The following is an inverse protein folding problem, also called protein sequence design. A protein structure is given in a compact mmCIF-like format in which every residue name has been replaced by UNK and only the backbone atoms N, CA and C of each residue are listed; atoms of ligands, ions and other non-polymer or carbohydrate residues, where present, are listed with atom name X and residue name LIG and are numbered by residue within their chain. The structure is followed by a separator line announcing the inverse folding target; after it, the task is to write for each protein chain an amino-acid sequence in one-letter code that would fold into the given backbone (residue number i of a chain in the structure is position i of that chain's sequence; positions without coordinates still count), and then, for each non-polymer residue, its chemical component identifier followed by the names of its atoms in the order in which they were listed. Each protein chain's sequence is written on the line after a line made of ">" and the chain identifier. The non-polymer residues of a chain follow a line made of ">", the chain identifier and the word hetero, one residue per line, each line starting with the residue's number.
data_IF_526835944898
#
_entry.id   IF_526835944898
#
_cell.length_a   1.000
_cell.length_b   1.000
_cell.length_c   1.000
_cell.angle_alpha   90.00
_cell.angle_beta   90.00
_cell.angle_gamma   90.00
#
_symmetry.space_group_name_H-M   'P 1'
#
loop_
_entity.id
_entity.type
_entity.pdbx_description
1 polymer ?
#
# COMPACT_ATOMS: atom_id res chain seq x y z
N UNK A 1 9.01 -4.90 2.77
CA UNK A 1 8.42 -5.47 4.25
C UNK A 1 7.48 -4.15 4.38
N UNK A 2 6.09 -4.59 4.89
CA UNK A 2 5.34 -3.87 5.50
C UNK A 2 5.44 -4.15 7.05
N UNK A 3 4.93 -2.98 7.68
CA UNK A 3 4.40 -2.93 9.67
C UNK A 3 3.32 -2.69 9.52
N UNK A 4 2.58 -3.57 10.25
CA UNK A 4 1.02 -2.98 10.45
C UNK A 4 1.23 -2.92 12.25
N UNK A 5 0.14 -2.05 12.66
CA UNK A 5 -0.17 -1.34 14.15
C UNK A 5 -0.80 -2.91 14.46
N UNK A 6 0.01 -3.66 16.09
CA UNK A 6 -0.19 -4.83 15.85
C UNK A 6 -1.70 -4.65 17.16
N UNK A 7 -2.21 -3.59 17.72
CA UNK A 7 -3.23 -3.28 18.41
C UNK A 7 -4.50 -3.33 17.42
N UNK A 8 -4.46 -2.93 16.44
CA UNK A 8 -5.34 -2.43 15.93
C UNK A 8 -6.02 -4.00 14.49
N UNK A 9 -4.36 -4.12 14.03
CA UNK A 9 -4.24 -5.15 12.70
C UNK A 9 -4.02 -6.35 12.69
N UNK A 10 -3.57 -6.68 14.21
CA UNK A 10 -2.08 -7.74 14.19
C UNK A 10 -3.10 -9.04 14.32
N UNK A 11 -4.49 -9.01 14.27
CA UNK A 11 -5.33 -10.00 13.72
C UNK A 11 -5.40 -10.61 12.61
N UNK A 12 -5.60 -9.24 11.74
CA UNK A 12 -5.94 -9.60 10.42
C UNK A 12 -4.62 -10.03 9.67
N UNK A 13 -3.22 -9.64 9.90
CA UNK A 13 -1.92 -9.41 9.28
C UNK A 13 -1.25 -10.83 10.07
N UNK A 14 -1.70 -11.26 11.17
CA UNK A 14 -1.35 -12.95 11.60
C UNK A 14 -2.17 -13.93 11.38
N UNK A 15 -3.45 -13.75 11.03
CA UNK A 15 -3.85 -14.76 10.39
C UNK A 15 -4.67 -15.10 9.39
N UNK A 16 -4.70 -13.62 8.36
CA UNK A 16 -5.79 -13.75 7.46
C UNK A 16 -4.88 -13.14 6.42
N UNK A 17 -3.81 -13.01 6.52
CA UNK A 17 -2.54 -12.45 5.28
C UNK A 17 -1.47 -14.01 6.05
N UNK A 18 -1.58 -13.91 4.24
CA UNK A 18 -0.82 -15.88 4.07
C UNK A 18 0.28 -15.93 3.03
N UNK A 19 1.45 -16.49 2.86
CA UNK A 19 2.19 -16.73 2.02
C UNK A 19 1.35 -17.06 0.44
N UNK A 20 2.24 -16.38 -0.57
CA UNK A 20 1.12 -16.11 -1.70
C UNK A 20 -0.08 -15.16 -1.93
N UNK A 21 -0.60 -14.72 -1.13
CA UNK A 21 -1.55 -13.91 -1.21
C UNK A 21 -1.02 -12.51 -1.85
N UNK A 22 -2.14 -11.96 -3.18
CA UNK A 22 -1.82 -11.31 -3.70
C UNK A 22 -2.02 -9.63 -3.22
N UNK A 23 -0.90 -8.76 -3.63
CA UNK A 23 -1.48 -7.52 -2.85
C UNK A 23 -0.59 -6.51 -3.90
N UNK A 24 -1.34 -4.68 -3.42
CA UNK A 24 -1.44 -3.91 -4.21
C UNK A 24 -1.39 -3.06 -2.96
N UNK A 25 0.01 -1.94 -3.14
CA UNK A 25 -0.53 -1.02 -2.17
C UNK A 25 -1.07 0.53 -2.50
N UNK A 26 -2.21 1.10 -1.60
CA UNK A 26 -2.75 2.06 -2.15
C UNK A 26 -1.72 3.38 -1.17
N UNK A 27 -1.35 3.99 -1.93
CA UNK A 27 -0.15 5.26 -1.20
C UNK A 27 -1.41 6.17 -1.38
N UNK A 28 -1.17 6.75 -0.12
CA UNK A 28 -1.84 8.20 0.56
C UNK A 28 -1.18 9.38 0.46
N UNK A 29 -1.27 10.25 0.01
CA UNK A 29 -0.45 11.77 0.40
C UNK A 29 -0.61 12.15 1.73
N UNK A 30 -0.36 12.42 2.76
CA UNK A 30 -0.91 12.97 3.90
C UNK A 30 -0.24 13.93 3.91
N UNK A 31 -0.58 15.43 3.84
CA UNK A 31 -0.06 16.78 4.25
C UNK A 31 -0.41 16.94 5.74
N UNK A 32 0.96 16.94 6.22
CA UNK A 32 0.84 17.08 7.91
C UNK A 32 1.73 18.05 8.11
N UNK A 33 0.98 19.81 8.23
CA UNK A 33 1.89 20.88 8.86
C UNK A 33 2.44 21.76 7.58
N UNK A 34 1.92 21.12 6.20
CA UNK A 34 2.10 21.98 5.05
C UNK A 34 3.66 21.49 4.42
N UNK A 35 4.00 20.13 4.78
CA UNK A 35 4.86 19.21 3.98
C UNK A 35 4.04 17.58 3.62
N UNK A 36 4.49 17.62 2.24
CA UNK A 36 3.83 16.25 2.01
C UNK A 36 4.34 15.09 1.81
N UNK A 37 4.22 13.85 2.40
CA UNK A 37 4.88 12.80 3.02
C UNK A 37 4.68 11.80 1.56
N UNK A 38 3.84 12.31 0.55
CA UNK A 38 4.14 11.48 -0.25
C UNK A 38 4.46 12.10 -1.58
N UNK A 39 5.08 11.63 -2.53
CA UNK A 39 5.54 12.64 -3.54
C UNK A 39 3.94 13.37 -4.43
N UNK A 40 4.38 14.28 -4.61
CA UNK A 40 3.33 15.24 -5.25
C UNK A 40 2.59 14.45 -6.26
N UNK A 41 3.22 13.06 -7.17
CA UNK A 41 2.55 12.72 -8.20
C UNK A 41 2.09 11.30 -7.72
N UNK A 42 2.60 10.85 -6.90
CA UNK A 42 2.02 9.48 -5.62
C UNK A 42 0.95 9.97 -5.15
N UNK A 43 -0.07 10.80 -5.57
CA UNK A 43 -1.18 11.16 -4.59
C UNK A 43 -2.39 10.16 -4.57
N UNK A 44 -3.20 9.29 -4.04
CA UNK A 44 -3.93 8.19 -4.30
C UNK A 44 -4.03 7.65 -5.50
N UNK A 45 -2.50 6.59 -5.50
CA UNK A 45 -2.20 5.60 -5.71
C UNK A 45 -2.55 4.27 -6.39
N UNK A 46 -2.70 2.96 -6.50
CA UNK A 46 -2.48 1.56 -6.41
C UNK A 46 -1.07 1.69 -6.88
N UNK A 47 -0.44 1.05 -6.10
CA UNK A 47 1.00 0.59 -6.67
C UNK A 47 0.73 -1.22 -7.02
N UNK A 48 1.69 -1.92 -7.90
CA UNK A 48 2.06 -3.30 -7.67
C UNK A 48 2.43 -3.90 -9.21
N UNK A 49 2.52 -4.96 -9.15
CA UNK A 49 2.09 -5.74 -8.19
C UNK A 49 2.65 -6.66 -7.19
N UNK A 50 2.55 -6.92 -6.25
CA UNK A 50 3.20 -7.54 -4.84
C UNK A 50 2.28 -9.06 -4.57
N UNK A 51 4.01 -9.37 -4.31
CA UNK A 51 2.96 -11.11 -3.54
C UNK A 51 3.44 -11.29 -2.14
N UNK A 52 2.82 -11.81 -1.28
CA UNK A 52 3.06 -11.66 0.28
C UNK A 52 3.99 -13.14 0.19
N UNK A 53 4.81 -12.79 1.27
CA UNK A 53 5.94 -14.21 1.17
C UNK A 53 6.05 -14.82 3.16
N UNK A 54 5.17 -14.02 3.62
CA UNK A 54 5.14 -14.89 4.67
C UNK A 54 3.53 -14.22 5.41
N UNK A 55 3.01 -14.85 6.44
CA UNK A 55 1.94 -14.10 7.48
C UNK A 55 2.36 -13.46 8.58
N UNK A 56 2.13 -12.38 8.71
CA UNK A 56 2.72 -11.52 9.45
C UNK A 56 2.92 -11.71 10.77
N UNK A 57 4.28 -11.50 11.59
CA UNK A 57 5.10 -12.04 12.73
C UNK A 57 5.17 -10.73 13.31
N UNK A 58 4.71 -10.77 14.69
CA UNK A 58 5.31 -9.60 15.91
C UNK A 58 6.94 -9.65 16.07
N UNK A 59 7.85 -8.37 15.84
CA UNK A 59 9.06 -8.50 15.78
C UNK A 59 9.40 -6.82 16.46
N UNK A 60 9.24 -6.70 17.35
CA UNK A 60 9.30 -5.03 17.88
C UNK A 60 10.46 -4.73 17.96
N UNK A 61 11.70 -5.72 17.77
CA UNK A 61 13.42 -5.24 18.06
C UNK A 61 13.43 -5.38 16.53
N UNK A 62 12.72 -5.32 15.44
CA UNK A 62 13.42 -5.08 13.83
C UNK A 62 13.78 -3.70 13.95
N UNK A 63 15.01 -3.60 13.01
CA UNK A 63 15.63 -2.17 12.97
C UNK A 63 14.44 -1.16 12.27
N UNK A 64 13.93 -1.52 11.43
CA UNK A 64 13.12 -0.54 10.78
C UNK A 64 12.06 -0.07 11.32
N UNK A 65 11.32 -0.96 12.51
CA UNK A 65 10.28 -1.04 13.48
C UNK A 65 10.84 0.85 14.07
N UNK A 66 11.64 1.26 14.28
CA UNK A 66 12.18 2.39 15.19
C UNK A 66 12.52 3.53 13.90
N UNK A 67 12.69 3.29 12.76
CA UNK A 67 12.80 3.97 11.54
C UNK A 67 11.44 5.06 11.10
N UNK A 68 9.93 3.93 11.50
CA UNK A 68 9.25 4.15 10.69
C UNK A 68 8.58 5.69 11.58
N UNK A 69 7.17 6.24 11.16
CA UNK A 69 6.84 6.95 12.01
C UNK A 69 5.26 6.80 12.35
N UNK A 70 5.11 6.90 13.45
CA UNK A 70 5.76 6.74 14.75
C UNK A 70 6.76 5.93 15.15
N UNK A 71 7.67 5.89 15.64
CA UNK A 71 8.54 5.24 16.06
C UNK A 71 8.04 4.06 17.23
N UNK A 72 8.39 2.65 16.77
CA UNK A 72 7.71 1.20 17.29
C UNK A 72 6.37 1.41 17.49
N UNK A 73 5.38 1.61 16.89
CA UNK A 73 4.15 1.74 16.40
C UNK A 73 3.79 0.28 15.59
N UNK A 74 4.50 0.06 14.41
CA UNK A 74 4.38 -1.39 13.55
C UNK A 74 4.82 -1.91 13.64
N UNK A 75 4.86 -2.95 15.00
CA UNK A 75 5.50 -4.19 15.00
C UNK A 75 5.15 -5.57 14.33
N UNK A 76 4.20 -5.59 13.91
CA UNK A 76 3.77 -7.12 12.87
C UNK A 76 4.50 -6.42 11.25
N UNK A 77 5.25 -7.31 11.35
CA UNK A 77 5.66 -7.32 10.01
C UNK A 77 5.76 -8.43 9.21
N UNK A 78 5.36 -7.83 7.96
CA UNK A 78 4.49 -8.52 6.65
C UNK A 78 5.66 -8.85 5.42
N UNK A 79 6.52 -9.97 5.18
CA UNK A 79 7.56 -9.78 4.30
C UNK A 79 6.83 -9.69 3.12
N UNK A 80 7.10 -8.91 1.41
CA UNK A 80 6.79 -8.54 0.18
C UNK A 80 7.60 -8.89 -0.53
N UNK A 81 7.20 -9.50 -1.72
CA UNK A 81 8.18 -9.76 -2.95
C UNK A 81 7.57 -8.88 -4.12
N UNK A 82 8.17 -8.12 -5.28
CA UNK A 82 7.74 -8.05 -6.63
C UNK A 82 7.51 -9.20 -7.14
N UNK A 83 5.89 -9.30 -8.15
CA UNK A 83 5.51 -10.42 -8.46
C UNK A 83 6.00 -9.90 -10.12
N UNK A 84 6.73 -8.96 -9.86
CA UNK A 84 7.60 -8.40 -11.89
C UNK A 84 8.01 -7.52 -11.45
N UNK A 85 8.75 -7.02 -12.20
CA UNK A 85 10.19 -6.41 -12.48
C UNK A 85 9.86 -4.62 -12.58
N UNK A 86 8.17 -4.88 -13.52
CA UNK A 86 7.38 -3.99 -14.15
C UNK A 86 6.18 -3.40 -12.93
N UNK A 87 6.69 -2.91 -11.70
CA UNK A 87 5.57 -2.29 -10.87
C UNK A 87 5.06 -1.00 -11.23
N UNK A 88 4.30 -1.04 -11.41
CA UNK A 88 3.19 0.11 -11.89
C UNK A 88 2.16 0.70 -11.09
N UNK A 89 1.57 1.59 -11.67
CA UNK A 89 0.84 2.68 -10.96
C UNK A 89 -0.24 3.29 -11.33
N UNK A 90 -1.14 3.51 -10.49
CA UNK A 90 -2.48 3.67 -11.23
C UNK A 90 -3.51 4.77 -10.25
N UNK A 91 -3.98 5.92 -10.70
CA UNK A 91 -5.04 6.90 -10.34
C UNK A 91 -5.72 6.16 -9.63
N UNK A 92 -6.72 6.05 -8.00
CA UNK A 92 -7.82 5.53 -7.54
C UNK A 92 -8.75 6.41 -8.29
N UNK A 93 -8.89 7.44 -8.62
CA UNK A 93 -9.87 8.22 -9.03
C UNK A 93 -10.22 7.80 -10.68
N UNK A 94 -9.48 7.29 -11.19
CA UNK A 94 -9.42 6.51 -12.78
C UNK A 94 -10.33 5.12 -12.56
N UNK A 95 -10.36 4.60 -11.67
CA UNK A 95 -10.44 3.16 -11.07
C UNK A 95 -12.15 3.22 -10.15
N UNK A 96 -13.04 3.94 -9.55
CA UNK A 96 -13.48 4.46 -9.01
C UNK A 96 -14.83 3.74 -8.83
N UNK A 97 -15.36 3.81 -10.34
CA UNK A 97 -16.54 3.76 -10.61
C UNK A 97 -16.50 2.15 -10.91
N UNK A 98 -15.62 1.60 -11.55
CA UNK A 98 -15.45 -0.07 -11.26
C UNK A 98 -15.06 -1.09 -10.50
N UNK A 99 -14.73 0.10 -9.40
CA UNK A 99 -13.64 -0.92 -8.28
C UNK A 99 -15.48 -1.50 -7.53
N UNK A 100 -15.92 -3.00 -7.27
CA UNK A 100 -17.05 -3.44 -6.17
C UNK A 100 -16.88 -2.67 -4.88
N UNK A 101 -15.49 -3.10 -4.20
CA UNK A 101 -15.51 -2.96 -3.04
C UNK A 101 -15.86 -1.49 -1.91
N UNK A 102 -15.75 -0.51 -3.45
CA UNK A 102 -16.07 0.86 -3.04
C UNK A 102 -17.20 0.92 -3.05
N UNK A 103 -17.92 0.82 -2.18
CA UNK A 103 -19.69 1.22 -2.19
C UNK A 103 -20.27 2.64 -2.85
N UNK A 104 -19.32 3.55 -1.68
CA UNK A 104 -19.97 4.98 -1.90
C UNK A 104 -18.83 5.64 -2.67
N UNK A 105 -19.59 5.83 -3.94
CA UNK A 105 -18.53 6.69 -5.03
C UNK A 105 -17.96 8.23 -4.92
N UNK A 106 -18.51 8.73 -3.87
CA UNK A 106 -18.65 10.23 -3.55
C UNK A 106 -17.45 10.84 -3.30
N UNK A 107 -16.77 11.90 -3.65
CA UNK A 107 -15.67 12.50 -4.09
C UNK A 107 -15.43 13.60 -3.19
N UNK A 108 -16.66 13.95 -2.76
CA UNK A 108 -17.14 15.81 -1.75
C UNK A 108 -18.18 15.35 -0.56
N UNK A 109 -17.96 15.54 0.26
CA UNK A 109 -19.47 15.86 1.30
C UNK A 109 -19.44 15.02 2.37
N UNK A 110 -20.85 14.42 3.32
CA UNK A 110 -20.34 13.87 4.47
C UNK A 110 -19.77 12.52 3.94
N UNK A 111 -18.81 11.77 3.65
CA UNK A 111 -18.49 10.64 3.07
C UNK A 111 -18.09 9.97 1.87
N UNK A 112 -17.71 9.26 1.77
CA UNK A 112 -16.96 9.14 0.35
C UNK A 112 -16.26 8.01 0.25
N UNK A 113 -15.79 7.82 -1.16
CA UNK A 113 -14.94 6.68 -1.44
C UNK A 113 -12.88 6.50 -0.51
N UNK A 114 -13.01 7.58 -0.11
CA UNK A 114 -11.75 7.74 0.92
C UNK A 114 -12.49 6.76 2.33
N UNK A 115 -13.56 6.17 3.00
CA UNK A 115 -13.78 5.90 3.44
C UNK A 115 -13.40 4.49 3.72
N UNK A 116 -13.60 3.65 2.68
CA UNK A 116 -13.25 2.47 2.42
C UNK A 116 -11.59 2.39 2.60
N UNK A 117 -10.69 3.20 2.20
CA UNK A 117 -8.89 3.24 2.34
C UNK A 117 -8.67 3.94 3.46
N UNK A 118 -9.62 3.87 4.76
CA UNK A 118 -9.08 4.25 6.07
C UNK A 118 -8.43 2.77 7.17
N UNK A 119 -8.35 2.20 6.51
CA UNK A 119 -8.22 0.24 7.04
C UNK A 119 -6.24 0.29 6.51
N UNK A 120 -5.84 -0.13 7.43
CA UNK A 120 -4.80 -0.84 6.58
C UNK A 120 -4.24 -1.90 6.06
N UNK A 121 -5.05 -3.06 6.52
CA UNK A 121 -5.20 -4.00 5.63
C UNK A 121 -6.71 -4.42 4.64
N UNK A 122 -6.97 -4.53 3.62
CA UNK A 122 -8.36 -4.33 2.48
C UNK A 122 -8.72 -5.36 2.06
N UNK A 123 -9.43 -6.87 2.62
CA UNK A 123 -9.84 -7.70 1.32
C UNK A 123 -10.67 -7.12 0.17
N UNK A 124 -10.04 -7.30 -0.86
CA UNK A 124 -11.11 -7.18 -2.21
C UNK A 124 -10.89 -8.03 -2.61
N UNK A 125 -11.71 -8.19 -4.11
CA UNK A 125 -12.30 -9.32 -4.49
C UNK A 125 -11.58 -9.42 -5.27
N UNK A 126 -11.36 -11.14 -6.16
CA UNK A 126 -10.19 -11.18 -7.91
C UNK A 126 -10.87 -9.99 -8.86
N UNK A 127 -11.60 -9.48 -9.04
CA UNK A 127 -12.57 -8.61 -10.49
C UNK A 127 -11.63 -7.44 -9.84
N UNK A 128 -11.70 -6.98 -8.64
CA UNK A 128 -11.75 -5.71 -8.24
C UNK A 128 -9.84 -5.64 -8.51
N UNK A 129 -8.99 -6.65 -8.16
CA UNK A 129 -7.53 -6.80 -8.05
C UNK A 129 -7.23 -7.27 -9.85
N UNK A 130 -7.98 -7.55 -10.39
CA UNK A 130 -7.42 -7.94 -11.74
C UNK A 130 -7.92 -6.58 -12.56
N UNK A 131 -9.19 -5.75 -12.01
CA UNK A 131 -9.69 -4.50 -12.70
C UNK A 131 -8.12 -3.85 -12.02
N UNK A 132 -7.91 -3.64 -11.02
CA UNK A 132 -6.56 -2.46 -10.75
C UNK A 132 -5.49 -3.14 -11.61
N UNK A 133 -5.19 -4.03 -11.61
CA UNK A 133 -3.75 -4.69 -12.01
C UNK A 133 -3.99 -4.65 -13.49
N UNK A 134 -4.65 -4.63 -14.54
CA UNK A 134 -4.60 -4.44 -15.93
C UNK A 134 -5.00 -2.60 -16.06
N UNK A 135 -4.47 -2.22 -15.05
CA UNK A 135 -4.67 -0.65 -15.46
C UNK A 135 -3.51 0.04 -15.13
N UNK A 136 -2.31 -0.77 -14.41
CA UNK A 136 -1.27 -0.32 -13.79
C UNK A 136 -0.08 0.29 -14.52
N UNK A 137 0.06 1.42 -14.74
CA UNK A 137 1.31 1.92 -15.78
C UNK A 137 2.16 1.92 -15.30
N UNK A 138 3.29 1.42 -15.67
CA UNK A 138 4.79 0.95 -15.25
C UNK A 138 5.58 2.42 -15.53
N UNK A 139 5.40 3.36 -16.55
CA UNK A 139 5.64 4.41 -16.44
C UNK A 139 4.92 6.08 -16.02
N UNK A 140 3.92 5.30 -14.90
CA UNK A 140 3.54 6.19 -14.33
C UNK A 140 4.50 7.04 -13.22
N UNK A 141 4.04 8.20 -13.33
CA UNK A 141 5.10 9.77 -13.02
C UNK A 141 5.21 9.50 -11.19
N UNK A 142 4.42 9.03 -10.63
CA UNK A 142 4.86 8.66 -9.32
C UNK A 142 5.91 7.36 -9.30
N UNK A 143 5.96 5.92 -9.98
CA UNK A 143 7.21 5.13 -9.62
C UNK A 143 8.28 5.78 -10.10
N UNK A 144 8.31 7.01 -11.02
CA UNK A 144 9.67 7.23 -11.49
C UNK A 144 10.07 8.26 -10.21
N UNK A 145 9.23 8.96 -9.41
CA UNK A 145 9.59 9.57 -8.27
C UNK A 145 9.82 8.86 -6.86
N UNK A 146 9.20 7.51 -7.12
CA UNK A 146 9.61 6.91 -5.98
C UNK A 146 10.67 6.07 -5.92
N UNK A 147 11.26 5.87 -7.44
CA UNK A 147 12.84 5.51 -7.68
C UNK A 147 13.68 6.33 -7.32
N UNK A 148 13.43 7.37 -7.41
CA UNK A 148 14.30 8.52 -6.57
C UNK A 148 14.52 8.87 -5.62
N UNK A 149 13.19 8.69 -4.56
CA UNK A 149 13.53 9.17 -3.28
C UNK A 149 13.82 7.17 -2.84
N UNK A 150 13.57 6.72 -3.22
CA UNK A 150 14.08 5.09 -2.28
C UNK A 150 15.53 4.95 -2.62
N UNK A 151 16.09 5.63 -3.23
CA UNK A 151 18.07 5.56 -3.98
C UNK A 151 17.10 4.44 -5.22
N UNK A 152 18.23 4.02 -6.02
CA UNK A 152 18.66 2.99 -6.35
C UNK A 152 19.36 1.97 -5.93
N UNK A 153 18.95 0.75 -5.29
CA UNK A 153 19.62 -0.33 -4.41
C UNK A 153 21.16 0.11 -4.66
N UNK A 154 21.85 0.32 -3.36
CA UNK A 154 22.87 0.25 -3.38
C UNK A 154 23.02 -1.17 -3.61
N UNK A 155 24.00 -1.73 -4.47
CA UNK A 155 24.47 -3.62 -4.78
C UNK A 155 24.85 -3.65 -3.35
N UNK A 156 23.85 -4.96 -2.54
CA UNK A 156 24.50 -5.46 -1.93
C UNK A 156 25.75 -6.09 -1.91
N UNK A 157 26.41 -5.69 -0.84
CA UNK A 157 27.41 -6.66 -0.94
C UNK A 157 27.64 -7.53 0.31
#
# INVERSE_FOLDING_TARGET
>A
MFGVDNAKYGITATRLVGPGDLALFYVRSLRRGGTSNAPSKCQRVFLGPYRVKNSGALNPNHPAVNQWSPPGQYQVLIEIEKLTDKIGAVDVNALLNALYFITNKARSGRGGWQDHMQFSIISIRGEDYNTIINKLNPNHPCIGQLRRSLGTPSQCV
#
